data_IF_325604093230
#
_entry.id   IF_325604093230
#
_cell.length_a   1.000
_cell.length_b   1.000
_cell.length_c   1.000
_cell.angle_alpha   90.00
_cell.angle_beta   90.00
_cell.angle_gamma   90.00
#
_symmetry.space_group_name_H-M   'P 1'
#
loop_
_entity.id
_entity.type
_entity.pdbx_description
1 polymer ?
#
# COMPACT_ATOMS: atom_id res chain seq x y z
N UNK A 1 13.67 6.70 -16.38
CA UNK A 1 12.39 6.35 -15.93
C UNK A 1 12.49 6.43 -14.63
N UNK A 2 12.43 7.83 -14.09
CA UNK A 2 12.56 8.29 -12.36
C UNK A 2 11.71 7.47 -11.88
N UNK A 3 11.83 6.48 -11.00
CA UNK A 3 10.75 6.05 -9.74
C UNK A 3 10.49 7.12 -8.54
N UNK A 4 9.01 7.58 -7.85
CA UNK A 4 9.21 7.90 -7.10
C UNK A 4 8.61 7.35 -5.95
N UNK A 5 9.32 7.12 -4.37
CA UNK A 5 8.24 7.26 -3.38
C UNK A 5 6.86 7.71 -3.49
N UNK A 6 5.57 7.40 -3.96
CA UNK A 6 4.54 7.93 -3.46
C UNK A 6 4.39 7.22 -2.29
N UNK A 7 4.34 6.28 -1.53
CA UNK A 7 3.13 6.35 0.09
C UNK A 7 4.69 5.01 0.69
N UNK A 8 4.03 4.98 2.21
CA UNK A 8 4.63 3.91 2.61
C UNK A 8 3.48 2.73 2.96
N UNK A 9 3.43 1.50 3.14
CA UNK A 9 2.53 0.48 3.02
C UNK A 9 2.63 0.43 4.45
N UNK A 10 1.84 -0.02 5.60
CA UNK A 10 1.57 -0.36 6.94
C UNK A 10 1.51 -1.57 7.39
N UNK A 11 0.92 -2.42 6.35
CA UNK A 11 1.32 -3.95 6.63
C UNK A 11 1.00 -4.46 5.02
N UNK A 12 1.48 -5.99 5.40
CA UNK A 12 1.36 -7.10 3.70
C UNK A 12 0.08 -6.75 3.29
N UNK A 13 -0.87 -6.76 3.75
CA UNK A 13 -2.18 -7.24 3.14
C UNK A 13 -2.43 -5.63 2.49
N UNK A 14 -2.19 -4.24 2.85
CA UNK A 14 -2.29 -3.13 1.98
C UNK A 14 -1.51 -3.33 0.56
N UNK A 15 -0.12 -4.03 0.98
CA UNK A 15 1.25 -3.77 -0.17
C UNK A 15 0.16 -4.94 -0.92
N UNK A 16 -0.57 -6.10 -0.39
CA UNK A 16 -1.01 -7.05 -1.50
C UNK A 16 -2.11 -6.69 -2.80
N UNK A 17 -3.02 -5.82 -2.03
CA UNK A 17 -3.79 -5.11 -2.58
C UNK A 17 -3.95 -4.31 -3.37
N UNK A 18 -2.74 -3.05 -3.17
CA UNK A 18 -2.42 -2.44 -4.44
C UNK A 18 -1.83 -2.77 -4.94
N UNK A 19 -0.65 -3.91 -4.66
CA UNK A 19 0.11 -4.61 -5.84
C UNK A 19 -1.04 -5.45 -6.64
N UNK A 20 -2.26 -6.05 -6.69
CA UNK A 20 -3.26 -6.61 -7.53
C UNK A 20 -3.99 -5.12 -8.46
N UNK A 21 -4.63 -4.89 -7.48
CA UNK A 21 -5.08 -3.12 -8.50
C UNK A 21 -4.61 -2.54 -9.70
N UNK A 22 -2.96 -2.86 -8.99
CA UNK A 22 -2.08 -2.13 -10.13
C UNK A 22 -1.50 -3.40 -11.45
N UNK A 23 -1.35 -4.10 -10.68
CA UNK A 23 -1.17 -5.19 -12.31
C UNK A 23 -2.52 -5.36 -12.77
N UNK A 24 -3.61 -4.82 -12.25
CA UNK A 24 -4.99 -5.31 -13.29
C UNK A 24 -5.15 -3.96 -14.04
N UNK A 25 -5.01 -2.65 -13.23
CA UNK A 25 -4.74 -1.40 -14.38
C UNK A 25 -3.67 -1.42 -15.22
N UNK A 26 -2.50 -2.55 -15.24
CA UNK A 26 -1.14 -2.44 -16.02
C UNK A 26 -0.23 -1.57 -15.55
N UNK A 27 -0.78 -0.93 -14.38
CA UNK A 27 0.00 0.50 -14.25
C UNK A 27 1.75 0.12 -13.55
N UNK A 28 2.46 0.58 -14.05
CA UNK A 28 4.29 0.13 -13.48
C UNK A 28 4.33 0.93 -12.55
N UNK A 29 4.66 -0.19 -11.27
CA UNK A 29 5.43 0.27 -10.32
C UNK A 29 6.04 -0.85 -9.41
N UNK A 30 6.54 -0.52 -7.95
CA UNK A 30 7.67 -1.47 -7.37
C UNK A 30 7.74 -0.95 -6.10
N UNK A 31 7.26 -2.25 -5.30
CA UNK A 31 7.04 -2.78 -3.62
C UNK A 31 8.33 -2.91 -3.11
N UNK A 32 8.71 -1.73 -2.52
CA UNK A 32 10.37 -2.18 -1.82
C UNK A 32 9.68 -2.75 -0.17
N UNK A 33 9.83 -3.46 0.37
CA UNK A 33 9.71 -4.41 1.49
C UNK A 33 10.93 -3.63 2.03
N UNK A 34 10.36 -3.62 3.77
CA UNK A 34 11.72 -3.06 4.00
C UNK A 34 12.17 -4.25 5.40
N UNK A 35 11.41 -5.41 5.35
CA UNK A 35 11.76 -6.72 5.86
C UNK A 35 12.84 -7.72 5.10
N UNK A 36 13.64 -7.62 4.54
CA UNK A 36 14.27 -8.42 3.57
C UNK A 36 15.77 -8.45 4.04
N UNK A 37 15.94 -8.10 5.16
CA UNK A 37 17.27 -8.08 5.94
C UNK A 37 16.80 -8.17 7.35
N UNK A 38 16.88 -9.86 7.98
CA UNK A 38 16.98 -10.00 9.15
C UNK A 38 16.18 -9.50 10.57
N UNK A 39 15.71 -10.22 10.86
CA UNK A 39 15.58 -10.78 12.02
C UNK A 39 14.56 -11.29 12.80
N UNK A 40 14.35 -12.34 12.34
CA UNK A 40 13.46 -13.09 13.75
C UNK A 40 12.22 -12.83 14.84
N UNK A 41 11.74 -12.51 15.49
CA UNK A 41 10.96 -12.63 16.18
C UNK A 41 11.12 -10.69 16.91
N UNK A 42 10.16 -10.18 17.23
CA UNK A 42 9.42 -9.50 17.87
C UNK A 42 9.92 -8.35 17.80
N UNK A 43 8.78 -7.31 17.98
CA UNK A 43 8.91 -5.31 17.70
C UNK A 43 9.16 -4.59 16.46
N UNK A 44 8.97 -4.29 15.49
CA UNK A 44 7.95 -3.43 15.12
C UNK A 44 7.32 -2.66 13.99
N UNK A 45 6.34 -2.78 15.51
CA UNK A 45 4.81 -1.83 14.68
C UNK A 45 5.15 -0.28 14.07
N UNK A 46 6.31 0.34 13.79
CA UNK A 46 6.50 1.78 13.86
C UNK A 46 7.18 2.39 12.81
N UNK A 47 7.17 1.43 11.80
CA UNK A 47 8.06 1.50 10.27
C UNK A 47 7.27 1.42 9.46
N UNK A 48 6.07 0.73 8.92
CA UNK A 48 5.20 0.22 8.42
C UNK A 48 6.11 -0.93 7.34
N UNK A 49 5.26 -1.56 6.69
CA UNK A 49 5.83 -3.05 6.02
C UNK A 49 6.95 -2.92 4.89
N UNK A 50 6.54 -1.66 3.96
CA UNK A 50 7.71 -1.31 2.85
C UNK A 50 7.15 0.26 2.05
N UNK A 51 7.70 0.49 1.20
CA UNK A 51 7.35 1.74 0.46
C UNK A 51 6.43 1.46 -1.00
N UNK A 52 5.67 1.79 -2.11
CA UNK A 52 5.60 2.21 -3.07
C UNK A 52 5.95 2.87 -3.89
N UNK A 53 6.52 2.65 -4.70
CA UNK A 53 7.50 3.30 -5.90
C UNK A 53 6.50 3.22 -7.31
N UNK A 54 6.42 4.99 -7.91
CA UNK A 54 6.02 4.84 -9.41
C UNK A 54 6.61 5.66 -10.20
N UNK A 55 6.51 5.33 -11.98
CA UNK A 55 6.45 6.68 -12.27
C UNK A 55 5.61 8.09 -11.86
N UNK A 56 6.35 9.46 -12.05
CA UNK A 56 5.63 10.45 -11.53
C UNK A 56 4.56 10.46 -12.03
N UNK A 57 4.38 10.37 -13.46
CA UNK A 57 2.70 10.10 -13.85
C UNK A 57 2.01 9.32 -13.49
N UNK A 58 2.21 8.31 -12.90
CA UNK A 58 1.23 7.35 -12.01
C UNK A 58 0.98 8.02 -10.51
N UNK A 59 2.07 8.80 -10.22
CA UNK A 59 2.19 8.91 -8.41
C UNK A 59 0.59 9.01 -8.08
N UNK A 60 -0.12 10.40 -8.69
CA UNK A 60 -1.79 10.42 -8.09
C UNK A 60 -2.62 9.51 -8.77
N UNK A 61 -2.34 8.35 -9.41
CA UNK A 61 -3.39 7.60 -9.58
C UNK A 61 -2.87 6.02 -8.24
N UNK A 62 -1.74 5.70 -7.96
CA UNK A 62 -1.24 5.30 -7.09
C UNK A 62 -1.55 5.95 -6.06
N UNK A 63 -1.24 6.69 -5.47
CA UNK A 63 -2.30 7.67 -4.12
C UNK A 63 -3.25 7.38 -3.98
N UNK A 64 -4.27 7.66 -5.18
CA UNK A 64 -5.64 7.11 -5.10
C UNK A 64 -6.53 6.02 -4.17
N UNK A 65 -5.65 5.13 -5.22
CA UNK A 65 -5.59 3.56 -4.96
C UNK A 65 -5.19 3.24 -3.22
N UNK A 66 -4.40 3.60 -2.90
CA UNK A 66 -3.67 3.44 -1.82
C UNK A 66 -5.07 4.00 -0.72
N UNK A 67 -5.39 4.94 -0.91
CA UNK A 67 -6.53 5.76 -0.13
C UNK A 67 -8.00 5.21 -0.09
N UNK A 68 -7.93 4.93 -1.46
CA UNK A 68 -9.54 3.59 -1.61
C UNK A 68 -9.11 2.31 -0.53
N UNK A 69 -8.00 1.74 -0.79
CA UNK A 69 -7.63 0.53 0.01
C UNK A 69 -7.71 0.61 1.58
N UNK A 70 -7.51 2.25 1.76
CA UNK A 70 -7.31 2.32 3.39
C UNK A 70 -8.63 2.60 3.85
N UNK A 71 -9.53 3.50 2.66
CA UNK A 71 -11.08 3.72 3.23
C UNK A 71 -11.85 2.70 3.25
N UNK A 72 -11.65 1.90 1.87
CA UNK A 72 -12.51 0.35 2.13
C UNK A 72 -12.83 -0.51 3.55
N UNK A 73 -11.01 -0.11 4.00
CA UNK A 73 -10.99 -1.18 5.00
C UNK A 73 -11.75 -0.57 6.56
N UNK A 74 -12.23 0.89 6.14
CA UNK A 74 -13.02 1.54 7.08
C UNK A 74 -13.95 1.41 7.45
N UNK A 75 -14.91 1.26 5.75
CA UNK A 75 -16.30 1.47 5.55
C UNK A 75 -16.91 0.49 6.29
N UNK A 76 -16.25 -1.53 6.58
CA UNK A 76 -17.27 -2.41 6.83
C UNK A 76 -16.99 -2.36 8.36
N UNK A 77 -16.94 -1.23 8.98
CA UNK A 77 -17.01 -1.17 10.70
C UNK A 77 -18.38 -0.57 10.47
N UNK A 78 -19.08 0.79 9.45
CA UNK A 78 -19.88 1.52 9.86
C UNK A 78 -20.89 1.21 9.52
N UNK A 79 -21.42 0.24 8.95
CA UNK A 79 -22.69 -0.18 8.13
C UNK A 79 -23.35 -0.64 9.08
N UNK A 80 -23.28 -1.55 9.99
CA UNK A 80 -23.60 -2.03 11.22
C UNK A 80 -23.97 -1.33 12.40
N UNK A 81 -24.51 0.32 12.81
CA UNK A 81 -25.16 0.93 13.28
C UNK A 81 -26.27 1.51 12.75
N UNK A 82 -27.43 1.43 12.28
CA UNK A 82 -28.11 2.10 11.40
C UNK A 82 -29.49 1.32 11.12
N UNK A 83 -29.85 0.44 11.85
CA UNK A 83 -31.73 0.20 11.87
C UNK A 83 -32.13 0.16 13.19
#
# INVERSE_FOLDING_TARGET
MVYVKVAVLDNAFEAYMVEQIMNDQEIPFTIRSYHDDVYGNLFQATKGWGAVEAPIDYKDRVSTILKDVRESQVKEVMESEGD
#
